data_IF_292738759309
#
_entry.id   IF_292738759309
#
_cell.length_a   1.000
_cell.length_b   1.000
_cell.length_c   1.000
_cell.angle_alpha   90.00
_cell.angle_beta   90.00
_cell.angle_gamma   90.00
#
_symmetry.space_group_name_H-M   'P 1'
#
loop_
_entity.id
_entity.type
_entity.pdbx_description
1 polymer ?
#
# COMPACT_ATOMS: atom_id res chain seq x y z
N UNK A 1 0.23 39.40 22.28
CA UNK A 1 0.85 38.77 22.08
C UNK A 1 0.28 37.33 22.01
N UNK A 2 -0.75 36.69 23.34
CA UNK A 2 -0.57 35.20 23.05
C UNK A 2 -1.29 34.62 21.75
N UNK A 3 -2.14 35.22 21.15
CA UNK A 3 -2.52 35.16 19.79
C UNK A 3 -1.73 34.69 18.86
N UNK A 4 -1.04 35.24 18.70
CA UNK A 4 0.39 35.00 17.68
C UNK A 4 0.98 33.54 18.03
N UNK A 5 0.99 33.21 19.20
CA UNK A 5 1.72 31.93 19.67
C UNK A 5 0.68 30.77 19.38
N UNK A 6 -0.81 31.08 19.66
CA UNK A 6 -1.39 29.84 19.50
C UNK A 6 -1.29 29.90 18.25
N UNK A 7 -1.55 30.79 17.19
CA UNK A 7 -2.18 30.10 15.78
C UNK A 7 -0.77 29.59 15.02
N UNK A 8 0.65 30.28 15.56
CA UNK A 8 2.19 29.39 14.76
C UNK A 8 2.26 27.85 15.67
N UNK A 9 1.30 27.47 16.86
CA UNK A 9 1.61 26.32 17.10
C UNK A 9 0.64 25.55 16.83
N UNK A 10 -0.70 26.09 16.20
CA UNK A 10 -1.85 25.35 15.70
C UNK A 10 -1.17 25.20 14.62
N UNK A 11 -0.99 25.96 13.79
CA UNK A 11 -0.32 25.10 12.27
C UNK A 11 1.29 24.33 12.60
N UNK A 12 1.84 24.49 13.10
CA UNK A 12 2.87 23.27 13.47
C UNK A 12 2.45 22.03 13.70
N UNK A 13 1.61 22.36 14.48
CA UNK A 13 0.31 21.01 15.20
C UNK A 13 -0.07 20.10 13.37
N UNK A 14 -0.62 20.73 12.87
CA UNK A 14 -1.39 20.65 11.48
C UNK A 14 -0.16 20.33 10.42
N UNK A 15 1.16 20.83 10.41
CA UNK A 15 1.99 20.27 9.82
C UNK A 15 2.87 18.83 10.08
N UNK A 16 2.61 18.64 11.28
CA UNK A 16 3.09 17.32 11.91
C UNK A 16 2.15 16.88 11.97
N UNK A 17 0.80 17.20 11.66
CA UNK A 17 -0.22 16.02 11.81
C UNK A 17 -0.53 15.53 10.48
N UNK A 18 -0.49 16.38 9.39
CA UNK A 18 -0.07 16.36 7.68
C UNK A 18 1.06 15.64 7.38
N UNK A 19 2.35 15.53 8.07
CA UNK A 19 3.29 14.51 7.92
C UNK A 19 3.47 13.16 8.35
N UNK A 20 2.60 12.98 9.59
CA UNK A 20 2.05 11.49 10.01
C UNK A 20 1.12 10.87 9.01
N UNK A 21 0.38 11.86 8.05
CA UNK A 21 -0.55 11.16 7.46
C UNK A 21 -0.19 10.50 5.77
N UNK A 22 1.17 10.98 5.73
CA UNK A 22 1.99 10.35 4.93
C UNK A 22 1.88 9.30 4.78
N UNK A 23 0.78 8.04 4.18
CA UNK A 23 0.67 6.75 4.42
C UNK A 23 2.32 6.20 4.43
N UNK A 24 2.71 5.21 6.09
CA UNK A 24 4.00 5.02 5.63
C UNK A 24 3.98 4.07 4.71
N UNK A 25 4.36 4.51 3.54
CA UNK A 25 5.52 3.17 2.83
C UNK A 25 6.82 2.57 3.54
N UNK A 26 6.34 1.40 3.91
CA UNK A 26 7.23 0.44 4.51
C UNK A 26 7.90 -0.50 3.66
N UNK A 27 9.06 -0.44 3.31
CA UNK A 27 10.06 -1.77 2.78
C UNK A 27 10.42 -2.97 3.30
N UNK A 28 9.89 -4.41 2.58
CA UNK A 28 10.27 -5.32 3.33
C UNK A 28 11.24 -6.05 2.14
N UNK A 29 11.71 -7.08 2.42
CA UNK A 29 12.94 -7.99 1.53
C UNK A 29 12.50 -9.32 1.94
N UNK A 30 12.19 -9.62 0.55
CA UNK A 30 11.81 -11.09 0.07
C UNK A 30 13.29 -11.78 -0.27
N UNK A 31 13.50 -12.84 0.07
CA UNK A 31 14.42 -13.77 0.17
C UNK A 31 14.21 -14.74 -1.14
N UNK A 32 15.63 -14.25 -1.63
CA UNK A 32 15.57 -15.07 -3.38
C UNK A 32 15.13 -16.68 -3.50
N UNK A 33 14.61 -16.87 -5.02
CA UNK A 33 14.16 -17.96 -5.52
C UNK A 33 12.63 -17.73 -5.07
N UNK A 34 11.50 -18.88 -5.41
CA UNK A 34 10.64 -19.15 -5.41
C UNK A 34 10.07 -20.22 -6.40
N UNK A 35 8.55 -20.88 -7.07
CA UNK A 35 7.36 -19.72 -5.95
C UNK A 35 7.54 -20.18 -4.57
N UNK A 36 7.29 -18.98 -4.04
CA UNK A 36 6.40 -19.16 -2.58
C UNK A 36 5.28 -17.92 -1.94
N UNK A 37 5.24 -18.51 -1.22
CA UNK A 37 4.24 -17.72 -0.26
C UNK A 37 4.56 -16.46 0.51
N UNK A 38 4.19 -15.42 0.36
CA UNK A 38 4.95 -14.06 1.48
C UNK A 38 4.21 -14.48 2.65
N UNK A 39 5.21 -15.08 3.66
CA UNK A 39 4.92 -14.90 4.92
C UNK A 39 3.73 -14.20 5.61
N UNK A 40 2.76 -14.48 6.50
CA UNK A 40 2.23 -13.40 6.60
C UNK A 40 2.91 -12.52 8.29
N UNK A 41 3.39 -13.31 8.96
CA UNK A 41 4.11 -12.87 10.01
C UNK A 41 4.72 -11.81 9.54
N UNK A 42 5.54 -11.79 8.24
CA UNK A 42 6.92 -10.37 7.49
C UNK A 42 5.42 -9.45 6.96
N UNK A 43 4.32 -9.53 6.92
CA UNK A 43 3.15 -8.57 6.51
C UNK A 43 3.39 -7.73 7.64
N UNK A 44 2.54 -8.64 8.80
CA UNK A 44 2.39 -8.38 9.52
C UNK A 44 3.28 -7.56 10.41
N UNK A 45 4.21 -7.70 10.85
CA UNK A 45 5.54 -6.94 11.41
C UNK A 45 5.81 -5.66 10.85
N UNK A 46 5.72 -5.76 9.12
CA UNK A 46 6.03 -4.45 8.77
C UNK A 46 4.99 -3.68 8.18
N UNK A 47 3.76 -4.05 8.59
CA UNK A 47 2.56 -3.42 8.21
C UNK A 47 1.77 -2.93 9.88
N UNK A 48 2.46 -3.72 10.67
CA UNK A 48 1.50 -3.32 12.22
C UNK A 48 -0.11 -5.14 11.86
N UNK A 49 0.18 -5.69 13.39
CA UNK A 49 -0.51 -6.75 13.60
C UNK A 49 -1.80 -6.44 13.11
N UNK A 50 -2.77 -5.72 12.67
CA UNK A 50 -3.61 -4.76 12.52
C UNK A 50 -4.42 -5.00 11.00
N UNK A 51 -3.80 -4.47 10.12
CA UNK A 51 -3.75 -3.92 8.36
C UNK A 51 -5.11 -4.74 8.29
N UNK A 52 -6.06 -4.10 7.57
CA UNK A 52 -6.94 -4.91 6.90
C UNK A 52 -6.96 -4.48 5.49
N UNK A 53 -6.37 -3.49 4.90
CA UNK A 53 -6.09 -3.51 3.27
C UNK A 53 -4.55 -3.38 2.80
N UNK A 54 -4.21 -3.60 2.20
CA UNK A 54 -2.46 -3.37 1.96
C UNK A 54 -2.29 -3.08 0.37
N UNK A 55 -1.23 -2.51 0.01
CA UNK A 55 -1.27 -1.92 -1.42
C UNK A 55 0.17 -2.39 -1.46
N UNK A 56 0.64 -3.10 -2.89
CA UNK A 56 2.36 -3.44 -2.65
C UNK A 56 2.62 -1.82 -3.98
N UNK A 57 3.30 -0.69 -3.05
CA UNK A 57 3.40 0.77 -3.84
C UNK A 57 4.45 0.54 -4.35
N UNK A 58 5.46 -0.47 -4.08
CA UNK A 58 6.90 -0.40 -5.17
C UNK A 58 7.11 -2.04 -5.82
N UNK A 59 6.70 -2.47 -6.78
CA UNK A 59 6.28 -3.29 -6.95
C UNK A 59 8.14 -4.14 -7.27
N UNK A 60 8.78 -5.22 -6.89
CA UNK A 60 9.80 -5.91 -7.62
C UNK A 60 10.01 -5.39 -9.00
N UNK A 61 10.90 -4.98 -8.64
CA UNK A 61 12.13 -4.62 -10.28
C UNK A 61 11.78 -6.09 -11.24
N UNK A 62 11.42 -5.61 -12.58
CA UNK A 62 10.83 -7.00 -13.61
C UNK A 62 11.87 -7.91 -13.66
N UNK A 63 13.63 -7.56 -13.45
CA UNK A 63 14.26 -8.64 -14.01
C UNK A 63 14.43 -9.60 -12.60
N UNK A 64 13.99 -9.06 -11.78
CA UNK A 64 14.33 -9.62 -9.88
C UNK A 64 13.19 -10.47 -9.55
N UNK A 65 12.00 -10.05 -9.94
CA UNK A 65 11.39 -11.08 -9.23
C UNK A 65 9.49 -10.28 -9.53
N UNK A 66 8.58 -11.22 -9.71
CA UNK A 66 7.20 -10.93 -9.27
C UNK A 66 6.59 -11.44 -8.56
N UNK A 67 5.35 -10.66 -8.04
CA UNK A 67 4.15 -11.10 -7.44
C UNK A 67 2.63 -11.34 -7.98
N UNK A 68 2.18 -12.28 -7.36
CA UNK A 68 1.22 -12.73 -7.84
C UNK A 68 0.09 -12.67 -6.83
N UNK A 69 -1.40 -12.61 -7.19
CA UNK A 69 -2.54 -12.97 -6.05
C UNK A 69 -3.42 -14.21 -7.24
N UNK A 70 -3.20 -15.34 -6.36
CA UNK A 70 -4.31 -15.90 -7.28
C UNK A 70 -4.47 -16.42 -8.66
N UNK A 71 -3.07 -16.30 -8.49
CA UNK A 71 -2.51 -17.13 -10.04
C UNK A 71 -2.28 -15.91 -11.32
N UNK A 72 -2.53 -14.39 -10.97
CA UNK A 72 -2.68 -13.50 -11.57
C UNK A 72 -1.37 -12.36 -11.14
N UNK A 73 -1.04 -11.90 -12.04
CA UNK A 73 0.33 -10.89 -11.70
C UNK A 73 -0.12 -9.51 -10.82
N UNK A 74 0.36 -9.52 -9.77
CA UNK A 74 -0.48 -8.29 -8.76
C UNK A 74 0.40 -6.84 -9.31
N UNK A 75 -0.94 -6.11 -9.96
CA UNK A 75 -0.48 -4.80 -10.23
C UNK A 75 0.17 -3.81 -9.16
N UNK A 76 0.36 -2.63 -9.18
CA UNK A 76 1.26 -1.86 -8.26
C UNK A 76 -0.26 -1.00 -8.01
N UNK A 77 -0.06 -0.91 -6.89
CA UNK A 77 -1.46 -0.16 -5.88
C UNK A 77 -2.59 -1.18 -5.77
N UNK A 78 -2.54 -1.93 -6.58
CA UNK A 78 -3.81 -2.86 -6.63
C UNK A 78 -4.13 -3.09 -4.65
N UNK A 79 -5.24 -2.49 -4.42
CA UNK A 79 -5.70 -2.88 -3.07
C UNK A 79 -6.10 -4.16 -2.50
N UNK A 80 -5.47 -4.82 -1.77
CA UNK A 80 -5.87 -5.91 -1.38
C UNK A 80 -6.45 -6.50 0.05
N UNK A 81 -7.48 -7.35 0.44
CA UNK A 81 -7.79 -7.40 1.79
C UNK A 81 -6.26 -8.03 2.52
N UNK A 82 -6.69 -8.28 4.00
CA UNK A 82 -5.55 -9.02 4.68
C UNK A 82 -6.04 -10.78 4.56
N UNK A 83 -6.85 -10.92 4.17
CA UNK A 83 -6.98 -12.62 3.41
C UNK A 83 -6.68 -12.60 2.33
N UNK A 84 -6.58 -11.96 1.03
CA UNK A 84 -5.67 -11.77 0.06
C UNK A 84 -4.08 -11.76 -0.06
N UNK A 85 -4.23 -10.80 0.99
CA UNK A 85 -2.42 -10.75 1.20
C UNK A 85 -1.99 -12.09 2.02
N UNK A 86 -2.98 -12.76 2.56
CA UNK A 86 -2.67 -14.17 2.59
C UNK A 86 -2.22 -14.91 1.67
N UNK A 87 -2.71 -15.13 1.05
CA UNK A 87 -2.25 -16.30 -0.56
C UNK A 87 -1.50 -15.32 -1.96
N UNK A 88 -0.92 -14.13 -1.14
CA UNK A 88 0.13 -13.43 -1.69
C UNK A 88 1.70 -13.94 -2.36
N UNK A 89 1.85 -14.21 -3.47
CA UNK A 89 3.04 -15.75 -4.11
C UNK A 89 3.79 -14.64 -4.56
N UNK A 90 4.90 -14.85 -4.28
CA UNK A 90 6.18 -14.35 -4.67
C UNK A 90 7.28 -15.03 -5.68
N UNK A 91 7.92 -14.78 -6.34
CA UNK A 91 8.85 -15.34 -7.59
C UNK A 91 9.74 -14.52 -7.70
N UNK A 92 11.44 -14.74 -6.80
CA UNK A 92 11.98 -14.00 -7.06
C UNK A 92 13.44 -14.95 -8.19
N UNK A 93 14.52 -14.13 -8.70
CA UNK A 93 15.16 -14.80 -9.48
C UNK A 93 16.14 -15.72 -8.25
N UNK A 94 17.16 -16.31 -9.09
CA UNK A 94 18.14 -16.82 -8.18
C UNK A 94 19.06 -15.91 -7.47
N UNK A 95 19.21 -16.11 -6.32
CA UNK A 95 20.34 -15.90 -5.91
C UNK A 95 20.46 -14.33 -5.30
N UNK A 96 19.56 -13.30 -5.98
CA UNK A 96 19.23 -11.89 -5.63
C UNK A 96 17.58 -11.45 -4.30
N UNK A 97 18.35 -10.73 -3.04
CA UNK A 97 16.69 -10.92 -2.76
C UNK A 97 16.21 -9.25 -3.16
N UNK A 98 14.72 -9.46 -2.81
CA UNK A 98 14.14 -8.38 -3.63
C UNK A 98 13.37 -7.49 -2.74
N UNK A 99 13.61 -6.29 -2.52
CA UNK A 99 13.08 -5.55 -1.98
C UNK A 99 11.20 -5.18 -2.72
N UNK A 100 10.16 -4.98 -2.33
CA UNK A 100 9.39 -4.18 -2.12
C UNK A 100 8.44 -3.02 -1.17
N UNK A 101 8.20 -2.29 -1.46
CA UNK A 101 7.19 -1.16 -1.21
C UNK A 101 5.78 -1.73 -1.11
N UNK A 102 5.51 -1.67 0.30
CA UNK A 102 3.81 -2.03 1.17
C UNK A 102 3.15 -0.88 1.75
N UNK A 103 2.33 -0.56 1.99
CA UNK A 103 1.40 0.30 2.72
C UNK A 103 0.35 -0.23 3.20
N UNK A 104 -0.02 -0.20 4.28
CA UNK A 104 -1.26 -0.37 4.92
C UNK A 104 -2.00 0.58 4.60
N UNK A 105 -3.54 0.23 4.10
CA UNK A 105 -5.07 1.68 3.98
C UNK A 105 -5.92 0.90 4.90
N UNK A 106 -6.23 2.35 5.47
CA UNK A 106 -7.15 2.40 6.70
C UNK A 106 -8.46 1.90 6.47
N UNK A 107 -8.94 2.30 5.17
CA UNK A 107 -10.62 2.25 4.46
C UNK A 107 -10.33 1.20 2.96
N UNK A 108 -11.26 0.80 2.80
CA UNK A 108 -11.52 0.02 1.60
C UNK A 108 -11.34 1.29 0.39
N UNK A 109 -10.65 0.25 -0.70
CA UNK A 109 -11.12 1.34 -1.55
C UNK A 109 -12.65 1.63 -2.17
N UNK A 110 -12.73 3.02 -2.04
CA UNK A 110 -14.31 3.37 -2.48
C UNK A 110 -14.38 3.30 -4.04
N UNK A 111 -14.84 2.43 -4.50
CA UNK A 111 -15.26 2.26 -5.60
C UNK A 111 -16.22 4.08 -5.79
N UNK A 112 -15.66 4.94 -6.40
CA UNK A 112 -16.27 5.84 -7.11
C UNK A 112 -17.08 5.41 -8.20
N UNK A 113 -18.10 5.23 -7.73
CA UNK A 113 -18.81 4.86 -9.67
C UNK A 113 -19.19 6.60 -9.79
N UNK A 114 -18.59 6.89 -10.81
CA UNK A 114 -18.17 7.89 -11.27
C UNK A 114 -19.69 7.55 -11.98
N UNK A 115 -20.50 8.32 -11.63
CA UNK A 115 -21.99 8.83 -12.46
C UNK A 115 -22.19 9.62 -12.83
N UNK A 116 -21.88 9.66 -14.10
CA UNK A 116 -21.57 9.95 -15.48
C UNK A 116 -23.52 10.67 -15.65
N UNK A 117 -23.72 11.63 -15.39
CA UNK A 117 -25.09 12.30 -15.61
C UNK A 117 -24.56 12.70 -17.15
N UNK A 118 -25.33 12.10 -17.85
CA UNK A 118 -25.67 12.18 -19.11
C UNK A 118 -26.88 13.69 -18.98
N UNK A 119 -26.57 14.79 -19.15
CA UNK A 119 -27.33 15.74 -19.53
C UNK A 119 -27.66 16.26 -20.77
N UNK A 120 -28.71 15.48 -21.27
CA UNK A 120 -29.11 15.57 -22.50
C UNK A 120 -29.56 17.41 -22.62
N UNK A 121 -29.19 18.06 -23.02
CA UNK A 121 -29.62 19.17 -23.32
C UNK A 121 -31.01 19.08 -24.62
N UNK A 122 -31.72 18.89 -24.40
CA UNK A 122 -33.32 18.95 -25.54
C UNK A 122 -33.34 20.42 -25.89
N UNK A 123 -32.65 20.39 -26.98
CA UNK A 123 -32.90 21.72 -28.38
C UNK A 123 -34.34 21.39 -28.52
#
# INVERSE_FOLDING_TARGET
MLQRTFVVFLAILMLLFCAVRVTAQESMTLPPGGPRRVPMPLLEETLGNQFQWMAVTLPPEESKGVLFLDGQRLEPYRMISREEAGRLMFFAAPGVPVTIGVAAVPEPPREEILRIRCINRIL
#
